data_IF_647635225498
#
_entry.id   IF_647635225498
#
_cell.length_a   1.000
_cell.length_b   1.000
_cell.length_c   1.000
_cell.angle_alpha   90.00
_cell.angle_beta   90.00
_cell.angle_gamma   90.00
#
_symmetry.space_group_name_H-M   'P 1'
#
loop_
_entity.id
_entity.type
_entity.pdbx_description
1 polymer ?
#
# COMPACT_ATOMS: atom_id res chain seq x y z
N UNK A 1 -11.10 6.43 -25.05
CA UNK A 1 -11.09 4.50 -24.31
C UNK A 1 -10.10 3.72 -25.47
N UNK A 2 -9.25 2.94 -25.33
CA UNK A 2 -8.93 2.23 -26.07
C UNK A 2 -8.67 0.34 -25.33
N UNK A 3 -9.34 -0.53 -25.34
CA UNK A 3 -8.96 -1.78 -24.93
C UNK A 3 -8.05 -2.27 -25.29
N UNK A 4 -6.94 -3.10 -25.19
CA UNK A 4 -5.92 -3.88 -25.83
C UNK A 4 -5.95 -5.10 -24.94
N UNK A 5 -5.72 -6.48 -25.55
CA UNK A 5 -5.34 -7.88 -24.68
C UNK A 5 -3.67 -7.88 -25.07
N UNK A 6 -3.19 -8.22 -24.09
CA UNK A 6 -1.80 -8.15 -24.59
C UNK A 6 -1.49 -10.07 -23.88
N UNK A 7 -0.34 -10.41 -24.58
CA UNK A 7 -0.07 -11.67 -24.37
C UNK A 7 1.58 -11.37 -23.44
N UNK A 8 1.24 -11.33 -22.33
CA UNK A 8 2.25 -11.34 -21.01
C UNK A 8 4.21 -12.05 -21.15
N UNK A 9 3.48 -13.28 -21.54
CA UNK A 9 4.24 -14.30 -21.64
C UNK A 9 4.10 -15.13 -22.62
N UNK A 10 4.81 -16.84 -22.99
CA UNK A 10 4.69 -17.21 -24.28
C UNK A 10 3.26 -18.64 -23.75
N UNK A 11 2.55 -18.34 -21.60
CA UNK A 11 1.75 -18.96 -21.54
C UNK A 11 0.29 -18.64 -22.63
N UNK A 12 -0.63 -19.10 -22.88
CA UNK A 12 -1.84 -18.83 -23.04
C UNK A 12 -2.79 -18.76 -22.55
N UNK A 13 -2.75 -19.35 -21.53
CA UNK A 13 -3.28 -19.18 -19.99
C UNK A 13 -3.73 -17.91 -19.21
N UNK A 14 -2.22 -17.24 -19.25
CA UNK A 14 -2.13 -15.88 -18.97
C UNK A 14 -2.66 -14.76 -19.64
N UNK A 15 -3.49 -13.73 -19.34
CA UNK A 15 -3.45 -12.79 -20.06
C UNK A 15 -3.85 -11.24 -18.84
N UNK A 16 -3.44 -10.55 -20.12
CA UNK A 16 -3.29 -8.86 -19.79
C UNK A 16 -4.22 -8.08 -20.13
N UNK A 17 -5.76 -7.61 -19.41
CA UNK A 17 -6.30 -6.81 -20.79
C UNK A 17 -5.81 -4.71 -20.16
N UNK A 18 -5.64 -4.74 -21.06
CA UNK A 18 -5.66 -2.98 -20.50
C UNK A 18 -6.45 -2.12 -21.17
N UNK A 19 -6.77 -1.37 -20.04
CA UNK A 19 -8.40 -0.19 -20.47
C UNK A 19 -7.79 1.37 -20.48
N UNK A 20 -7.41 1.91 -21.43
CA UNK A 20 -6.47 3.03 -21.62
C UNK A 20 -7.22 3.60 -22.06
N UNK A 21 -7.51 5.07 -21.33
CA UNK A 21 -8.01 6.47 -21.09
C UNK A 21 -7.15 7.23 -22.26
N UNK A 22 -7.91 8.14 -23.00
CA UNK A 22 -6.90 9.05 -23.68
C UNK A 22 -5.90 10.20 -22.53
N UNK A 23 -4.91 10.71 -23.30
CA UNK A 23 -4.33 11.45 -22.36
C UNK A 23 -3.32 12.82 -23.35
N UNK A 24 -3.30 14.07 -22.60
CA UNK A 24 -2.64 15.17 -23.62
C UNK A 24 -4.17 15.24 -24.43
N UNK A 25 -3.91 16.16 -25.41
CA UNK A 25 -4.95 16.99 -26.30
C UNK A 25 -5.98 17.73 -25.39
N UNK A 26 -7.05 17.19 -24.74
CA UNK A 26 -7.94 18.00 -24.58
C UNK A 26 -7.74 17.93 -23.04
N UNK A 27 -7.27 16.90 -22.72
CA UNK A 27 -6.66 16.81 -21.19
C UNK A 27 -5.58 17.37 -20.84
N UNK A 28 -4.96 18.92 -21.47
CA UNK A 28 -3.90 19.74 -21.54
C UNK A 28 -2.96 19.16 -20.00
N UNK A 29 -3.68 19.09 -18.87
CA UNK A 29 -2.77 18.52 -17.83
C UNK A 29 -2.38 17.05 -17.12
N UNK A 30 -2.98 16.61 -17.98
CA UNK A 30 -2.91 14.94 -17.98
C UNK A 30 -2.18 14.43 -19.04
N UNK A 31 -0.61 14.64 -19.46
CA UNK A 31 0.02 13.57 -20.04
C UNK A 31 0.05 12.42 -20.11
N UNK A 32 0.30 11.95 -18.81
CA UNK A 32 0.20 10.74 -18.50
C UNK A 32 -0.97 10.47 -17.21
N UNK A 33 -0.96 9.09 -16.97
CA UNK A 33 -1.96 8.53 -15.63
C UNK A 33 -1.13 7.62 -15.22
N UNK A 34 -1.72 7.54 -13.99
CA UNK A 34 -1.56 6.83 -13.13
C UNK A 34 -2.09 5.50 -13.30
N UNK A 35 -1.88 4.21 -12.91
CA UNK A 35 -3.06 2.64 -13.16
C UNK A 35 -2.37 1.88 -11.87
N UNK A 36 -3.72 1.52 -12.29
CA UNK A 36 -4.31 -0.01 -11.11
C UNK A 36 -4.01 -1.10 -11.78
N UNK A 37 -3.30 -1.92 -11.50
CA UNK A 37 -3.28 -3.33 -12.07
C UNK A 37 -4.33 -4.40 -11.11
N UNK A 38 -5.09 -5.02 -11.54
CA UNK A 38 -6.40 -5.47 -10.99
C UNK A 38 -5.97 -7.10 -10.88
N UNK A 39 -6.31 -7.61 -10.04
CA UNK A 39 -6.01 -9.54 -9.69
C UNK A 39 -7.08 -10.06 -9.66
N UNK A 40 -7.79 -10.31 -9.99
CA UNK A 40 -9.23 -10.87 -9.56
C UNK A 40 -8.93 -12.30 -8.51
N UNK A 41 -9.82 -12.68 -7.63
CA UNK A 41 -9.73 -14.22 -6.44
C UNK A 41 -10.91 -15.07 -7.47
N UNK A 42 -10.72 -16.31 -6.78
CA UNK A 42 -11.01 -17.57 -7.51
C UNK A 42 -10.30 -18.95 -6.86
N UNK A 43 -9.53 -18.53 -5.75
CA UNK A 43 -9.15 -19.41 -4.89
C UNK A 43 -7.95 -20.61 -5.64
N UNK A 44 -7.46 -19.53 -6.33
CA UNK A 44 -5.82 -19.95 -7.47
C UNK A 44 -6.78 -21.20 -8.84
N UNK A 45 -8.21 -21.08 -8.66
CA UNK A 45 -8.58 -22.54 -9.37
C UNK A 45 -9.30 -21.68 -10.96
N UNK A 46 -9.64 -20.37 -10.50
CA UNK A 46 -9.87 -19.63 -11.55
C UNK A 46 -9.75 -18.30 -11.31
N UNK A 47 -9.67 -16.98 -11.91
CA UNK A 47 -9.88 -15.59 -11.94
C UNK A 47 -11.84 -15.52 -11.98
N UNK A 48 -11.99 -14.59 -11.18
CA UNK A 48 -13.53 -14.20 -11.30
C UNK A 48 -13.60 -12.82 -11.85
N UNK A 49 -14.35 -13.51 -12.71
CA UNK A 49 -15.18 -11.84 -13.51
C UNK A 49 -15.64 -10.89 -12.83
N UNK A 50 -16.21 -10.73 -11.82
CA UNK A 50 -16.88 -10.50 -10.64
C UNK A 50 -15.73 -8.94 -10.33
N UNK A 51 -14.56 -9.48 -9.77
CA UNK A 51 -13.46 -9.01 -9.40
C UNK A 51 -12.63 -8.54 -10.53
N UNK A 52 -12.82 -8.84 -11.64
CA UNK A 52 -12.38 -7.95 -12.85
C UNK A 52 -12.58 -6.48 -13.42
N UNK A 53 -13.02 -6.49 -14.89
CA UNK A 53 -13.85 -5.38 -15.35
C UNK A 53 -14.80 -4.87 -14.24
N UNK A 54 -15.77 -4.77 -13.41
CA UNK A 54 -16.45 -4.24 -12.04
C UNK A 54 -15.71 -3.42 -11.78
N UNK A 55 -14.06 -4.21 -11.56
CA UNK A 55 -13.85 -2.80 -10.01
C UNK A 55 -12.56 -2.17 -11.32
N UNK A 56 -11.80 -2.69 -12.39
CA UNK A 56 -11.05 -1.77 -13.16
C UNK A 56 -12.16 -0.28 -13.86
N UNK A 57 -13.20 -0.70 -14.22
CA UNK A 57 -14.06 0.43 -14.59
C UNK A 57 -14.34 1.71 -13.62
N UNK A 58 -14.20 0.63 -12.48
CA UNK A 58 -13.83 2.04 -10.38
C UNK A 58 -12.89 3.00 -10.78
N UNK A 59 -11.60 2.32 -10.93
CA UNK A 59 -10.87 3.03 -10.67
C UNK A 59 -10.18 3.95 -12.48
N UNK A 60 -11.04 3.73 -13.71
CA UNK A 60 -11.37 4.34 -15.02
C UNK A 60 -12.24 5.42 -14.55
N UNK A 61 -13.24 5.15 -14.23
CA UNK A 61 -13.84 6.35 -13.64
C UNK A 61 -13.19 7.45 -12.98
N UNK A 62 -12.52 7.07 -11.85
CA UNK A 62 -11.65 7.93 -11.00
C UNK A 62 -10.08 8.64 -11.55
N UNK A 63 -10.57 8.04 -13.08
CA UNK A 63 -9.20 8.83 -13.99
C UNK A 63 -8.10 8.22 -14.07
N UNK A 64 -7.67 7.05 -13.50
CA UNK A 64 -6.94 5.97 -13.74
C UNK A 64 -7.00 5.23 -15.31
N UNK A 65 -5.55 4.67 -15.72
CA UNK A 65 -5.47 3.68 -16.80
C UNK A 65 -5.73 2.42 -15.75
N UNK A 66 -6.48 1.10 -16.33
CA UNK A 66 -6.86 -0.10 -15.65
C UNK A 66 -6.35 -1.22 -16.28
N UNK A 67 -6.14 -1.96 -15.86
CA UNK A 67 -5.23 -3.79 -15.94
C UNK A 67 -6.07 -4.78 -15.43
N UNK A 68 -5.95 -5.47 -16.00
CA UNK A 68 -6.78 -6.93 -15.37
C UNK A 68 -5.36 -7.89 -15.67
N UNK A 69 -5.65 -8.59 -14.71
CA UNK A 69 -4.24 -9.94 -14.92
C UNK A 69 -5.12 -10.70 -15.04
N UNK A 70 -5.37 -12.18 -15.32
CA UNK A 70 -5.43 -12.87 -15.26
C UNK A 70 -4.22 -14.26 -15.70
N UNK A 71 -4.03 -14.20 -14.23
CA UNK A 71 -2.70 -15.40 -13.46
C UNK A 71 -3.17 -16.51 -14.26
N UNK A 72 -2.03 -17.60 -14.15
CA UNK A 72 -1.96 -19.09 -13.81
C UNK A 72 -3.11 -19.65 -12.42
N UNK A 73 -3.73 -20.62 -13.01
CA UNK A 73 -4.90 -20.98 -12.33
C UNK A 73 -5.31 -22.47 -11.76
N UNK A 74 -5.31 -23.48 -11.30
CA UNK A 74 -5.99 -24.61 -11.64
C UNK A 74 -4.54 -25.31 -11.20
N UNK A 75 -5.03 -26.85 -11.32
CA UNK A 75 -4.32 -27.82 -10.47
C UNK A 75 -3.04 -28.19 -11.24
N UNK A 76 -2.77 -27.61 -12.63
CA UNK A 76 -1.54 -26.86 -13.82
C UNK A 76 -0.39 -26.28 -12.65
N UNK A 77 -0.89 -25.44 -12.36
CA UNK A 77 0.06 -24.42 -11.75
C UNK A 77 -0.29 -24.38 -10.55
N UNK A 78 0.98 -23.92 -9.87
CA UNK A 78 2.37 -23.81 -7.92
C UNK A 78 2.21 -22.64 -8.28
N UNK A 79 2.88 -21.98 -7.00
CA UNK A 79 4.08 -21.39 -6.32
C UNK A 79 4.76 -21.89 -6.98
N UNK A 80 5.90 -20.62 -7.28
CA UNK A 80 5.67 -19.22 -7.35
C UNK A 80 5.30 -18.41 -8.88
N UNK A 81 4.64 -19.89 -9.57
CA UNK A 81 4.24 -19.07 -11.07
C UNK A 81 2.83 -17.84 -11.34
N UNK A 82 2.20 -17.79 -10.11
CA UNK A 82 1.35 -16.53 -10.32
C UNK A 82 1.97 -15.40 -10.11
N UNK A 83 3.33 -15.51 -9.04
CA UNK A 83 3.88 -13.97 -8.82
C UNK A 83 4.55 -13.86 -10.05
N UNK A 84 5.33 -15.18 -10.60
CA UNK A 84 5.93 -14.68 -12.22
C UNK A 84 5.11 -14.25 -12.77
N UNK A 85 3.98 -14.38 -13.06
CA UNK A 85 2.41 -13.80 -14.38
C UNK A 85 2.61 -12.25 -13.34
N UNK A 86 2.34 -11.86 -12.45
CA UNK A 86 2.94 -10.57 -11.85
C UNK A 86 3.67 -9.81 -12.10
N UNK A 87 5.26 -10.31 -12.11
CA UNK A 87 6.21 -10.08 -12.61
C UNK A 87 6.46 -9.29 -14.24
N UNK A 88 6.12 -10.14 -14.89
CA UNK A 88 6.15 -9.90 -15.85
C UNK A 88 4.76 -8.95 -16.80
N UNK A 89 3.50 -9.08 -16.29
CA UNK A 89 2.57 -8.22 -16.37
C UNK A 89 3.61 -6.79 -16.42
N UNK A 90 4.13 -6.65 -14.74
CA UNK A 90 4.18 -5.05 -14.58
C UNK A 90 5.59 -4.79 -14.75
N UNK A 91 6.81 -5.54 -15.07
CA UNK A 91 7.64 -5.49 -16.29
C UNK A 91 6.91 -5.07 -17.74
N UNK A 92 5.70 -5.57 -18.54
CA UNK A 92 5.35 -5.38 -19.86
C UNK A 92 4.60 -3.61 -19.93
N UNK A 93 3.77 -3.49 -18.76
CA UNK A 93 3.38 -2.34 -18.42
C UNK A 93 4.05 -0.93 -18.31
N UNK A 94 5.53 -1.15 -17.66
CA UNK A 94 6.55 -0.56 -17.55
C UNK A 94 7.09 -0.46 -18.74
N UNK A 95 7.46 -1.29 -19.83
CA UNK A 95 8.08 -1.21 -20.87
C UNK A 95 7.39 -0.31 -22.16
N UNK A 96 6.03 -0.64 -21.39
CA UNK A 96 4.81 0.36 -22.84
C UNK A 96 4.63 1.27 -22.19
N UNK A 97 4.92 1.65 -20.89
CA UNK A 97 4.60 2.99 -20.07
C UNK A 97 4.83 4.56 -21.16
N UNK A 98 5.40 4.54 -21.84
CA UNK A 98 5.44 5.87 -22.63
C UNK A 98 4.70 5.75 -23.84
N UNK A 99 4.34 4.38 -24.72
CA UNK A 99 3.09 4.49 -25.50
C UNK A 99 1.69 5.00 -24.87
N UNK A 100 1.60 3.55 -23.92
CA UNK A 100 0.52 4.21 -23.04
C UNK A 100 -0.06 5.32 -22.45
N UNK A 101 1.00 6.30 -22.65
CA UNK A 101 0.43 7.50 -21.11
C UNK A 101 0.48 6.98 -19.61
N UNK A 102 1.17 6.29 -19.18
CA UNK A 102 1.49 5.46 -18.11
C UNK A 102 2.27 6.40 -17.31
N UNK A 103 2.30 6.50 -15.95
CA UNK A 103 2.81 6.93 -14.90
C UNK A 103 3.64 5.25 -14.37
N UNK A 104 4.58 4.89 -14.73
CA UNK A 104 5.34 3.44 -14.50
C UNK A 104 5.37 3.99 -13.26
N UNK A 105 6.21 4.90 -12.12
CA UNK A 105 6.81 5.04 -10.99
C UNK A 105 4.84 5.01 -10.12
N UNK A 106 3.31 5.03 -10.67
CA UNK A 106 2.62 5.42 -10.11
C UNK A 106 1.53 4.39 -10.53
N UNK A 107 1.52 3.32 -10.46
CA UNK A 107 0.89 2.00 -10.73
C UNK A 107 0.24 1.41 -9.44
N UNK A 108 -0.55 1.48 -8.84
CA UNK A 108 -0.98 0.27 -7.61
C UNK A 108 -1.54 -0.74 -8.39
N UNK A 109 -1.68 -2.03 -7.54
CA UNK A 109 -2.63 -3.20 -7.45
C UNK A 109 -3.53 -2.79 -6.65
N UNK A 110 -4.78 -4.36 -6.99
CA UNK A 110 -5.95 -4.29 -6.28
C UNK A 110 -6.07 -5.88 -6.36
N UNK A 111 -6.21 -6.42 -5.41
CA UNK A 111 -6.42 -7.81 -5.52
C UNK A 111 -7.69 -8.25 -4.15
N UNK A 112 -7.81 -8.99 -4.82
CA UNK A 112 -9.44 -9.61 -4.01
C UNK A 112 -8.95 -11.58 -3.09
N UNK A 113 -9.67 -11.90 -2.33
CA UNK A 113 -9.71 -12.91 -1.77
C UNK A 113 -8.30 -13.63 -2.59
N UNK A 114 -8.32 -14.99 -3.10
CA UNK A 114 -6.89 -15.60 -3.64
C UNK A 114 -5.70 -14.35 -4.30
N UNK A 115 -6.44 -13.82 -5.29
CA UNK A 115 -5.72 -12.29 -6.00
C UNK A 115 -5.05 -11.27 -4.98
N UNK A 116 -5.98 -11.36 -4.03
CA UNK A 116 -5.05 -10.65 -2.64
C UNK A 116 -3.99 -10.49 -2.22
N UNK A 117 -4.16 -12.26 -2.09
CA UNK A 117 -2.87 -12.99 -1.76
C UNK A 117 -2.04 -12.67 -2.56
N UNK A 118 -2.15 -12.89 -3.90
CA UNK A 118 -1.24 -12.35 -5.22
C UNK A 118 -0.62 -10.89 -4.92
N UNK A 119 -1.70 -9.95 -4.64
CA UNK A 119 -1.73 -8.34 -4.51
C UNK A 119 -0.86 -7.92 -3.41
N UNK A 120 -0.69 -9.05 -1.99
CA UNK A 120 -0.05 -8.78 -1.16
C UNK A 120 1.45 -9.54 -1.28
N UNK A 121 1.70 -10.28 -2.07
CA UNK A 121 3.05 -11.06 -2.25
C UNK A 121 3.78 -9.79 -2.98
N UNK A 122 2.86 -8.82 -4.49
CA UNK A 122 3.34 -7.95 -4.77
C UNK A 122 3.79 -6.86 -4.23
N UNK A 123 2.79 -6.27 -3.42
CA UNK A 123 3.76 -5.63 -2.54
C UNK A 123 5.15 -5.57 -1.38
N UNK A 124 5.16 -7.62 -0.70
CA UNK A 124 5.87 -7.55 0.11
C UNK A 124 7.07 -7.93 -0.50
N UNK A 125 7.05 -9.14 -1.36
CA UNK A 125 8.08 -9.74 -2.30
C UNK A 125 8.96 -9.85 -3.55
N UNK A 126 7.56 -9.05 -4.22
CA UNK A 126 7.52 -9.19 -5.71
C UNK A 126 9.09 -8.04 -5.97
N UNK A 127 10.16 -8.30 -6.87
CA UNK A 127 11.02 -7.32 -7.21
C UNK A 127 10.17 -5.83 -8.06
N UNK A 128 9.24 -6.17 -8.85
CA UNK A 128 8.18 -4.76 -9.80
C UNK A 128 7.14 -4.61 -8.61
N UNK A 129 7.60 -3.93 -7.31
CA UNK A 129 6.94 -3.72 -6.36
C UNK A 129 5.98 -2.76 -6.58
N UNK A 130 4.61 -2.67 -6.14
CA UNK A 130 3.60 -1.54 -6.74
C UNK A 130 3.46 -0.33 -5.94
N UNK A 131 3.15 1.00 -6.33
CA UNK A 131 3.20 1.96 -5.81
C UNK A 131 2.42 2.15 -4.12
N UNK A 132 1.08 1.33 -4.40
CA UNK A 132 0.31 0.85 -3.11
C UNK A 132 -0.44 -0.45 -3.64
N UNK A 133 -1.01 -1.16 -2.91
CA UNK A 133 -1.60 -1.95 -2.93
C UNK A 133 -2.54 -1.73 -1.73
N UNK A 134 -3.95 -2.44 -2.76
CA UNK A 134 -5.41 -2.17 -2.05
C UNK A 134 -5.78 -3.89 -2.13
N UNK A 135 -5.94 -4.46 -1.00
CA UNK A 135 -5.81 -6.16 -0.47
C UNK A 135 -7.63 -6.17 -0.11
N UNK A 136 -8.64 -6.93 -0.12
CA UNK A 136 -10.18 -6.62 -0.20
C UNK A 136 -9.89 -8.15 -0.10
N UNK A 137 -10.72 -8.44 1.30
CA UNK A 137 -10.92 -9.78 1.84
C UNK A 137 -9.87 -10.87 1.52
N UNK A 138 -8.16 -10.46 1.52
CA UNK A 138 -7.26 -11.20 1.44
C UNK A 138 -7.13 -12.57 1.84
N UNK A 139 -6.54 -13.53 1.87
CA UNK A 139 -5.80 -14.62 1.86
C UNK A 139 -4.40 -13.96 2.02
N UNK A 140 -3.96 -14.10 3.35
CA UNK A 140 -2.65 -13.04 4.18
C UNK A 140 -1.86 -14.18 4.80
N UNK A 141 -2.50 -15.02 5.66
CA UNK A 141 -2.10 -15.67 6.45
C UNK A 141 -1.85 -17.66 6.61
N UNK A 142 -1.98 -18.42 7.87
CA UNK A 142 -1.86 -19.49 7.56
C UNK A 142 -3.05 -20.32 6.67
N UNK A 143 -4.03 -19.84 6.39
CA UNK A 143 -5.46 -19.85 5.49
C UNK A 143 -4.66 -20.28 4.16
N UNK A 144 -3.45 -19.62 3.65
CA UNK A 144 -2.99 -20.13 1.78
C UNK A 144 -2.73 -21.56 2.20
N UNK A 145 -2.26 -22.00 3.06
CA UNK A 145 -1.42 -23.09 3.06
C UNK A 145 -2.87 -24.44 2.45
N UNK A 146 -4.00 -23.59 2.55
CA UNK A 146 -5.24 -24.33 1.94
C UNK A 146 -6.17 -24.33 0.58
N UNK A 147 -5.15 -23.13 -0.26
CA UNK A 147 -5.64 -23.07 -0.88
C UNK A 147 -4.37 -22.48 -2.49
N UNK A 148 -3.00 -22.72 -2.01
CA UNK A 148 -1.88 -22.90 -2.81
C UNK A 148 -0.53 -23.10 -1.61
N UNK A 149 -0.23 -24.26 -2.31
CA UNK A 149 0.78 -25.20 -1.87
C UNK A 149 1.66 -24.24 -2.17
N UNK A 150 3.07 -24.00 -1.37
CA UNK A 150 4.12 -23.49 -1.28
C UNK A 150 3.90 -22.01 -1.42
N UNK A 151 2.88 -21.64 -1.43
CA UNK A 151 2.85 -19.99 -1.31
C UNK A 151 2.97 -19.35 0.33
N UNK A 152 3.65 -17.94 -0.03
CA UNK A 152 4.23 -17.99 1.25
C UNK A 152 3.44 -16.88 2.21
N UNK A 153 2.95 -17.07 3.28
CA UNK A 153 2.57 -16.62 4.49
C UNK A 153 2.73 -14.62 4.24
N UNK A 154 2.16 -13.97 3.69
CA UNK A 154 2.34 -12.76 3.23
C UNK A 154 2.36 -11.70 4.55
N UNK A 155 1.29 -11.95 5.69
CA UNK A 155 1.55 -11.18 6.82
C UNK A 155 3.14 -11.41 7.39
N UNK A 156 3.87 -12.56 7.05
CA UNK A 156 5.32 -12.98 7.91
C UNK A 156 6.25 -11.88 6.74
N UNK A 157 5.89 -11.87 5.31
CA UNK A 157 6.67 -11.06 4.79
C UNK A 157 6.68 -10.02 4.80
N UNK A 158 6.03 -9.14 5.43
CA UNK A 158 6.26 -7.60 5.54
C UNK A 158 7.23 -7.14 6.08
N UNK A 159 7.89 -6.26 5.25
CA UNK A 159 9.44 -5.77 5.86
C UNK A 159 9.71 -4.46 5.51
N UNK A 160 10.24 -3.63 5.83
CA UNK A 160 10.60 -1.89 5.26
C UNK A 160 10.33 -1.63 3.54
N UNK A 161 10.68 -2.63 3.08
CA UNK A 161 10.35 -2.32 1.61
C UNK A 161 8.77 -2.61 1.43
N UNK A 162 7.90 -2.84 2.35
CA UNK A 162 6.40 -3.14 1.89
C UNK A 162 5.94 -2.10 1.29
N UNK A 163 5.26 -2.10 0.08
CA UNK A 163 4.02 -0.52 -0.35
C UNK A 163 3.33 -0.51 0.68
N UNK A 164 2.99 0.66 0.66
CA UNK A 164 1.25 1.29 1.40
C UNK A 164 0.37 0.32 0.87
N UNK A 165 -0.47 0.10 2.07
CA UNK A 165 -1.65 -0.88 2.38
C UNK A 165 -2.67 -0.40 2.06
N UNK A 166 -3.89 -0.39 1.70
CA UNK A 166 -5.45 -0.63 2.19
C UNK A 166 -6.07 -1.83 1.98
N UNK A 167 -6.67 -1.92 3.58
CA UNK A 167 -6.97 -3.03 3.63
C UNK A 167 -8.79 -3.25 3.69
N UNK A 168 -9.17 -4.25 2.94
CA UNK A 168 -11.08 -4.12 3.56
C UNK A 168 -11.63 -5.32 3.52
N UNK A 169 -12.27 -6.07 4.87
CA UNK A 169 -13.28 -6.92 4.75
C UNK A 169 -14.31 -6.99 5.41
N UNK A 170 -15.23 -7.80 5.58
CA UNK A 170 -15.98 -8.38 6.26
C UNK A 170 -16.04 -9.47 7.87
N UNK A 171 -16.32 -8.44 8.67
CA UNK A 171 -15.99 -9.13 9.62
C UNK A 171 -17.33 -10.60 9.89
N UNK A 172 -18.57 -10.98 9.16
CA UNK A 172 -19.25 -11.57 8.72
C UNK A 172 -18.76 -12.92 7.95
N UNK A 173 -17.52 -12.39 7.25
CA UNK A 173 -17.08 -13.12 6.11
C UNK A 173 -16.18 -14.41 6.57
N UNK A 174 -17.21 -15.71 6.21
CA UNK A 174 -17.02 -17.30 6.67
C UNK A 174 -15.92 -17.92 5.76
N UNK A 175 -15.56 -17.48 4.10
CA UNK A 175 -14.26 -17.80 3.43
C UNK A 175 -13.47 -17.57 4.30
N UNK A 176 -13.05 -16.55 4.12
CA UNK A 176 -11.84 -15.93 4.70
C UNK A 176 -11.34 -15.09 5.73
N UNK A 177 -11.63 -15.71 7.03
CA UNK A 177 -11.48 -15.14 8.07
C UNK A 177 -11.00 -13.92 8.60
N UNK A 178 -11.46 -12.58 9.23
CA UNK A 178 -11.31 -11.23 9.26
C UNK A 178 -9.92 -11.29 10.03
N UNK A 179 -8.98 -12.48 10.71
CA UNK A 179 -7.99 -12.85 11.27
C UNK A 179 -6.78 -12.78 10.09
N UNK A 180 -6.87 -12.61 8.65
CA UNK A 180 -6.29 -12.53 7.62
C UNK A 180 -5.79 -11.01 7.53
N UNK A 181 -6.82 -10.10 7.29
CA UNK A 181 -6.86 -8.41 7.63
C UNK A 181 -6.21 -8.32 8.69
N UNK A 182 -6.39 -8.32 9.99
CA UNK A 182 -5.74 -8.18 11.35
C UNK A 182 -4.36 -8.61 11.86
N UNK A 183 -4.64 -9.87 11.00
CA UNK A 183 -2.86 -10.34 11.22
C UNK A 183 -1.65 -9.33 10.24
N UNK A 184 -2.27 -9.10 8.79
CA UNK A 184 -1.56 -8.29 8.25
C UNK A 184 -1.49 -6.74 8.78
N UNK A 185 -2.70 -6.75 9.22
CA UNK A 185 -2.58 -4.94 9.45
C UNK A 185 -1.37 -5.00 10.65
N UNK A 186 -1.59 -5.76 11.38
CA UNK A 186 -0.24 -5.73 12.82
C UNK A 186 1.14 -5.98 12.42
N UNK A 187 1.28 -6.62 11.48
CA UNK A 187 2.16 -6.98 10.60
C UNK A 187 2.77 -5.70 10.00
N UNK A 188 1.85 -4.47 9.50
CA UNK A 188 2.36 -3.49 9.11
C UNK A 188 2.53 -2.22 10.12
N UNK A 189 1.59 -2.14 10.73
CA UNK A 189 1.93 -1.50 11.81
C UNK A 189 3.58 -1.71 12.46
N UNK A 190 3.77 -3.07 13.02
CA UNK A 190 5.17 -3.47 13.65
C UNK A 190 6.34 -2.88 12.76
N UNK A 191 5.92 -3.24 11.03
CA UNK A 191 7.20 -2.59 10.13
C UNK A 191 7.35 -1.06 10.15
N UNK A 192 6.02 0.04 10.72
CA UNK A 192 5.73 0.78 10.29
C UNK A 192 5.35 1.42 8.57
N UNK A 193 4.98 0.87 7.61
CA UNK A 193 4.34 1.10 6.72
C UNK A 193 3.07 1.55 6.74
N UNK A 194 3.17 3.01 6.32
CA UNK A 194 1.56 3.11 6.07
C UNK A 194 0.25 2.52 5.16
N UNK A 195 -0.78 2.59 6.20
CA UNK A 195 -1.97 1.40 6.02
C UNK A 195 -2.99 2.18 6.33
N UNK A 196 -4.21 2.09 5.38
CA UNK A 196 -4.98 2.05 6.13
C UNK A 196 -6.51 1.24 5.82
N UNK A 197 -7.24 0.66 6.83
CA UNK A 197 -8.23 -0.78 6.91
C UNK A 197 -9.75 -0.49 7.32
N UNK A 198 -10.56 -0.99 6.87
CA UNK A 198 -11.97 -0.72 6.45
C UNK A 198 -12.43 -2.46 6.87
N UNK A 199 -13.12 -2.99 8.39
CA UNK A 199 -13.97 -3.80 8.92
C UNK A 199 -14.99 -3.55 8.70
N UNK A 200 -16.16 -4.07 7.66
CA UNK A 200 -17.79 -3.61 7.82
C UNK A 200 -17.87 -4.71 8.56
N UNK A 201 -19.23 -4.40 9.49
CA UNK A 201 -19.88 -5.37 10.11
C UNK A 201 -20.36 -6.54 9.52
N UNK A 202 -20.96 -6.28 8.67
CA UNK A 202 -21.66 -8.06 7.89
C UNK A 202 -21.21 -7.74 6.41
N UNK A 203 -21.60 -8.71 5.72
CA UNK A 203 -21.23 -8.79 4.39
C UNK A 203 -21.14 -10.37 3.99
N UNK A 204 -21.25 -11.04 2.90
CA UNK A 204 -20.52 -12.39 2.46
C UNK A 204 -19.04 -12.13 1.99
N UNK A 205 -18.22 -13.32 1.84
CA UNK A 205 -17.63 -13.51 0.57
C UNK A 205 -17.50 -13.05 -0.14
N UNK A 206 -16.49 -12.27 -0.77
CA UNK A 206 -16.31 -12.08 -2.59
C UNK A 206 -17.45 -11.15 -3.07
N UNK A 207 -18.05 -10.11 -1.80
CA UNK A 207 -18.74 -9.14 -2.33
C UNK A 207 -18.56 -7.96 -3.82
N UNK A 208 -16.85 -7.93 -3.94
CA UNK A 208 -16.01 -7.34 -4.67
C UNK A 208 -16.48 -5.84 -4.61
N UNK A 209 -17.20 -4.97 -5.51
CA UNK A 209 -17.49 -3.21 -5.15
C UNK A 209 -18.69 -2.93 -4.82
N UNK A 210 -19.64 -4.08 -4.75
CA UNK A 210 -20.63 -4.07 -3.54
C UNK A 210 -21.76 -3.53 -4.47
N UNK A 211 -21.55 -3.64 -5.92
CA UNK A 211 -22.80 -3.75 -6.98
C UNK A 211 -23.88 -4.95 -7.09
N UNK A 212 -25.35 -4.20 -7.13
CA UNK A 212 -26.31 -5.56 -6.97
C UNK A 212 -25.92 -6.43 -8.32
N UNK A 213 -25.88 -5.56 -9.59
CA UNK A 213 -25.45 -5.88 -10.69
C UNK A 213 -24.43 -7.19 -10.62
N UNK A 214 -23.73 -7.36 -9.77
CA UNK A 214 -22.59 -8.77 -9.56
C UNK A 214 -22.92 -9.08 -9.02
N UNK A 215 -23.90 -9.27 -7.89
CA UNK A 215 -23.73 -9.89 -6.62
C UNK A 215 -24.71 -11.44 -6.99
N UNK A 216 -24.26 -12.58 -6.47
CA UNK A 216 -24.38 -14.41 -6.97
C UNK A 216 -25.79 -14.65 -6.12
N UNK A 217 -25.85 -13.97 -4.74
CA UNK A 217 -26.69 -14.49 -3.78
C UNK A 217 -27.78 -13.50 -3.18
N UNK A 218 -28.47 -13.50 -2.50
CA UNK A 218 -29.53 -12.41 -1.49
C UNK A 218 -28.44 -12.75 -0.52
N UNK A 219 -27.83 -11.93 -0.46
CA UNK A 219 -26.89 -11.37 0.82
C UNK A 219 -27.08 -10.52 1.43
N UNK A 220 -27.51 -10.16 2.83
CA UNK A 220 -27.38 -8.64 3.46
C UNK A 220 -26.31 -8.61 3.94
N UNK A 221 -25.64 -7.36 3.35
CA UNK A 221 -24.56 -6.58 3.53
C UNK A 221 -24.58 -5.38 3.98
N UNK A 222 -23.52 -4.73 4.46
CA UNK A 222 -23.35 -3.43 4.98
C UNK A 222 -23.70 -2.50 4.26
N UNK A 223 -24.80 -1.54 3.94
CA UNK A 223 -25.00 -0.66 2.76
C UNK A 223 -23.84 0.31 2.47
N UNK A 224 -22.79 0.54 3.13
CA UNK A 224 -21.39 1.05 3.48
C UNK A 224 -20.30 0.44 2.56
N UNK A 225 -20.81 -0.89 2.57
CA UNK A 225 -19.30 -1.82 1.73
C UNK A 225 -19.15 -0.98 0.39
N UNK A 226 -20.24 -0.46 -0.59
CA UNK A 226 -19.42 -0.09 -1.41
C UNK A 226 -18.71 1.42 -1.86
N UNK A 227 -18.79 1.82 -0.17
CA UNK A 227 -18.15 2.99 -0.27
C UNK A 227 -16.51 2.38 0.20
N UNK A 228 -15.42 1.24 -0.06
CA UNK A 228 -14.66 1.11 -0.24
C UNK A 228 -13.65 1.59 -1.54
N UNK A 229 -14.39 1.44 -2.14
CA UNK A 229 -13.80 2.28 -3.83
C UNK A 229 -13.53 3.43 -3.46
N UNK A 230 -14.28 4.26 -3.06
CA UNK A 230 -14.14 5.77 -2.64
C UNK A 230 -12.65 6.30 -2.04
N UNK A 231 -12.85 5.27 -0.56
CA UNK A 231 -11.93 5.09 0.23
C UNK A 231 -10.73 4.85 -0.04
N UNK A 232 -10.69 3.82 -1.11
CA UNK A 232 -9.14 3.27 -2.04
C UNK A 232 -9.37 4.49 -3.02
N UNK A 233 -10.04 5.02 -3.40
CA UNK A 233 -9.10 6.10 -4.73
C UNK A 233 -8.40 7.20 -3.85
N UNK A 234 -9.10 7.90 -2.62
CA UNK A 234 -8.71 8.50 -1.67
C UNK A 234 -7.13 8.33 -1.08
N UNK A 235 -7.31 7.09 -0.22
CA UNK A 235 -5.83 6.55 -0.04
C UNK A 235 -4.61 6.53 -0.74
N UNK A 236 -5.30 6.11 -2.40
CA UNK A 236 -4.33 6.11 -3.71
C UNK A 236 -3.74 7.49 -3.87
N UNK A 237 -4.77 8.65 -3.94
CA UNK A 237 -4.47 9.47 -3.73
C UNK A 237 -3.51 10.93 -2.49
N UNK A 238 -3.57 10.25 -1.62
CA UNK A 238 -2.96 10.57 -0.21
C UNK A 238 -1.22 10.01 -0.33
N UNK A 239 -1.09 8.13 -0.81
CA UNK A 239 0.27 8.11 -1.31
C UNK A 239 0.70 7.84 -2.35
N UNK A 240 0.07 8.29 -3.43
CA UNK A 240 0.68 8.48 -4.58
C UNK A 240 0.25 10.05 -5.19
N UNK A 241 -0.17 11.04 -4.60
CA UNK A 241 -0.64 12.05 -4.83
C UNK A 241 -2.01 12.55 -6.16
N UNK A 242 -2.25 13.81 -5.66
CA UNK A 242 -3.43 13.81 -6.71
C UNK A 242 -3.28 14.72 -7.92
N UNK A 243 -4.22 14.41 -9.03
CA UNK A 243 -4.35 15.07 -10.28
C UNK A 243 -4.13 16.83 -9.71
N UNK A 244 -3.57 17.33 -10.66
CA UNK A 244 -3.33 19.08 -9.98
C UNK A 244 -3.68 19.56 -11.42
N UNK A 245 -3.97 20.78 -11.12
CA UNK A 245 -4.33 21.95 -12.11
C UNK A 245 -2.95 22.99 -12.25
N UNK A 246 -2.09 23.32 -13.31
CA UNK A 246 -1.18 24.17 -13.07
C UNK A 246 -0.81 24.28 -14.35
N UNK A 247 0.06 25.41 -14.43
CA UNK A 247 1.26 25.46 -16.02
C UNK A 247 2.25 24.37 -16.04
N UNK A 248 2.30 23.95 -17.13
CA UNK A 248 3.38 23.22 -17.66
C UNK A 248 4.43 23.44 -17.52
N UNK A 249 5.48 22.74 -16.62
CA UNK A 249 6.34 22.42 -16.90
C UNK A 249 6.54 20.60 -16.36
N UNK A 250 6.05 20.23 -15.41
CA UNK A 250 6.48 18.93 -14.79
C UNK A 250 5.77 18.02 -13.77
N UNK A 251 4.45 18.34 -13.29
CA UNK A 251 3.84 18.06 -12.85
C UNK A 251 2.23 17.63 -12.75
N UNK A 252 2.70 16.10 -13.36
CA UNK A 252 0.57 15.48 -13.57
C UNK A 252 0.00 15.08 -12.69
N UNK A 253 0.39 15.04 -11.02
CA UNK A 253 0.47 14.56 -10.09
C UNK A 253 1.17 15.61 -8.68
N UNK A 254 0.16 16.13 -7.85
CA UNK A 254 0.76 16.30 -6.41
C UNK A 254 1.64 15.64 -6.10
N UNK A 255 2.33 16.16 -4.74
CA UNK A 255 3.48 15.17 -4.05
C UNK A 255 2.05 14.42 -3.50
N UNK A 256 2.73 13.05 -2.72
CA UNK A 256 2.16 12.39 -1.62
C UNK A 256 1.49 13.18 -0.44
N UNK A 257 0.43 13.16 0.18
CA UNK A 257 0.26 13.52 1.61
C UNK A 257 1.04 13.16 2.41
N UNK A 258 0.65 11.50 2.38
CA UNK A 258 1.11 10.70 3.57
C UNK A 258 2.85 10.16 2.89
N UNK A 259 3.74 9.74 3.88
CA UNK A 259 4.77 8.91 3.90
C UNK A 259 4.72 7.49 3.23
N UNK A 260 5.27 6.88 2.45
CA UNK A 260 5.01 4.60 2.74
C UNK A 260 5.42 4.33 3.86
N UNK A 261 6.24 4.99 5.03
CA UNK A 261 6.24 4.54 6.24
C UNK A 261 5.74 5.90 7.22
N UNK A 262 5.13 5.39 8.59
CA UNK A 262 4.95 6.00 9.01
C UNK A 262 5.96 6.96 10.21
N UNK A 263 7.45 5.73 10.20
CA UNK A 263 8.15 6.36 11.20
C UNK A 263 9.35 6.00 10.48
N UNK A 264 10.78 6.10 10.22
CA UNK A 264 12.24 6.11 9.73
C UNK A 264 12.61 5.01 10.42
N UNK A 265 11.96 4.08 11.36
CA UNK A 265 12.51 3.39 12.62
C UNK A 265 13.37 1.87 11.81
N UNK A 266 12.87 1.93 10.73
CA UNK A 266 13.82 0.49 10.08
C UNK A 266 14.43 0.74 9.01
N UNK A 267 14.89 2.19 8.61
CA UNK A 267 15.09 2.22 7.74
C UNK A 267 16.77 2.22 7.57
N UNK A 268 17.96 2.45 7.12
CA UNK A 268 19.12 2.57 6.84
C UNK A 268 19.70 3.25 7.90
N UNK A 269 19.64 4.60 7.89
CA UNK A 269 20.15 5.72 8.28
C UNK A 269 19.31 6.68 9.41
N UNK A 270 19.47 7.24 10.33
CA UNK A 270 18.83 7.59 11.35
C UNK A 270 17.61 9.20 10.58
N UNK A 271 16.57 9.73 10.87
CA UNK A 271 16.42 10.84 10.76
C UNK A 271 15.10 11.27 12.01
N UNK A 272 15.15 13.00 11.33
CA UNK A 272 14.44 13.33 12.64
C UNK A 272 12.69 12.57 12.55
N UNK A 273 12.61 11.52 11.60
CA UNK A 273 11.54 11.07 11.55
C UNK A 273 11.34 9.31 12.00
N UNK A 274 12.65 9.17 12.72
CA UNK A 274 12.52 8.14 13.17
C UNK A 274 11.92 8.71 14.60
N UNK A 275 11.60 7.45 16.06
CA UNK A 275 10.80 7.75 17.17
C UNK A 275 11.86 8.01 18.04
N UNK A 276 11.06 9.03 19.41
CA UNK A 276 12.22 9.02 20.36
C UNK A 276 12.64 7.79 20.99
N UNK A 277 11.92 6.61 21.18
CA UNK A 277 12.72 5.25 21.62
C UNK A 277 13.96 4.61 21.00
N UNK A 278 14.03 5.09 19.57
CA UNK A 278 14.69 4.76 18.22
C UNK A 278 15.77 5.23 18.92
N UNK A 279 15.51 6.72 19.21
CA UNK A 279 17.02 7.75 18.85
C UNK A 279 17.70 7.72 20.40
N UNK A 280 16.66 7.74 21.15
CA UNK A 280 17.20 7.07 22.58
C UNK A 280 17.48 6.47 22.83
N UNK A 281 17.94 4.94 21.85
CA UNK A 281 18.14 3.95 21.92
C UNK A 281 19.33 3.78 21.43
N UNK A 282 19.80 4.90 20.49
CA UNK A 282 21.46 4.32 19.97
C UNK A 282 22.50 5.91 20.65
N UNK A 283 23.57 5.14 21.33
CA UNK A 283 24.00 5.84 22.01
C UNK A 283 24.83 6.88 21.09
N UNK A 284 25.41 6.85 19.28
CA UNK A 284 25.90 7.65 19.02
C UNK A 284 24.50 8.79 17.87
N UNK A 285 22.89 8.43 18.14
CA UNK A 285 22.21 9.55 18.07
C UNK A 285 22.08 10.58 19.38
N UNK A 286 22.44 10.00 20.70
CA UNK A 286 22.71 11.02 21.82
C UNK A 286 23.42 11.71 21.08
N UNK A 287 24.92 11.43 20.98
CA UNK A 287 26.12 12.36 20.89
C UNK A 287 25.97 13.20 19.52
N UNK A 288 25.62 12.91 18.86
CA UNK A 288 24.68 14.00 18.08
C UNK A 288 24.03 14.58 17.75
N UNK A 289 22.49 14.76 19.01
CA UNK A 289 21.55 15.21 19.62
C UNK A 289 21.97 15.95 20.65
N UNK A 290 23.51 16.25 21.08
CA UNK A 290 23.46 16.80 22.56
C UNK A 290 23.08 17.86 22.52
N UNK A 291 23.02 18.83 21.87
CA UNK A 291 22.31 20.17 21.87
C UNK A 291 20.96 20.09 21.49
N UNK A 292 20.63 19.24 20.80
CA UNK A 292 19.18 19.45 21.30
C UNK A 292 18.72 18.44 21.94
N UNK A 293 19.17 17.78 23.05
CA UNK A 293 18.68 16.70 23.91
C UNK A 293 19.01 18.31 25.00
N UNK A 294 19.83 19.02 25.45
CA UNK A 294 19.69 19.57 26.11
C UNK A 294 18.80 20.77 26.04
N UNK A 295 18.34 21.37 24.68
CA UNK A 295 17.07 22.43 24.75
C UNK A 295 15.67 21.26 25.09
N UNK A 296 15.89 20.03 25.00
CA UNK A 296 14.40 19.36 25.29
C UNK A 296 14.38 19.25 26.37
N UNK A 297 15.99 19.22 27.55
CA UNK A 297 15.48 18.79 28.88
C UNK A 297 15.01 20.35 29.23
N UNK A 298 15.23 21.47 29.19
CA UNK A 298 14.66 22.48 29.33
C UNK A 298 13.22 23.47 28.87
N UNK A 299 12.91 22.17 28.11
CA UNK A 299 11.33 22.89 27.19
C UNK A 299 10.69 21.28 27.76
N UNK A 300 10.77 20.56 28.03
CA UNK A 300 9.72 19.31 28.33
C UNK A 300 9.70 18.95 29.79
N UNK A 301 8.57 19.78 29.96
CA UNK A 301 7.87 20.05 32.28
C UNK A 301 7.89 18.67 31.90
N UNK A 302 8.40 17.58 32.87
CA UNK A 302 7.76 16.44 33.33
C UNK A 302 6.18 16.39 33.84
N UNK A 303 5.56 15.18 33.80
CA UNK A 303 3.94 14.75 33.98
C UNK A 303 3.80 14.84 35.21
N UNK A 304 4.84 14.36 36.74
CA UNK A 304 5.11 14.77 37.95
C UNK A 304 6.51 15.04 38.09
N UNK A 305 6.82 15.28 39.24
CA UNK A 305 7.79 16.11 39.97
C UNK A 305 9.05 14.86 40.06
N UNK A 306 8.38 13.85 40.01
CA UNK A 306 9.69 12.51 40.57
C UNK A 306 10.14 12.19 39.55
N UNK A 307 9.26 12.86 37.89
CA UNK A 307 10.01 11.94 36.88
C UNK A 307 10.98 12.59 36.44
N UNK A 308 11.66 11.59 35.94
CA UNK A 308 13.25 12.20 35.18
C UNK A 308 12.81 12.57 33.51
N UNK A 309 13.89 13.07 32.61
CA UNK A 309 14.10 13.08 31.39
C UNK A 309 13.93 11.78 30.92
N UNK A 310 14.68 11.26 30.93
CA UNK A 310 14.46 9.66 30.97
C UNK A 310 13.40 8.89 30.55
N UNK A 311 12.38 9.07 31.62
CA UNK A 311 10.76 8.45 32.16
C UNK A 311 10.15 9.36 30.96
N UNK A 312 10.02 10.78 30.93
CA UNK A 312 9.65 11.11 29.88
C UNK A 312 9.82 10.65 28.62
N UNK A 313 10.92 10.85 28.06
CA UNK A 313 11.30 10.00 26.79
C UNK A 313 10.56 8.66 26.83
N UNK A 314 10.79 8.10 27.65
CA UNK A 314 10.04 6.45 27.62
C UNK A 314 8.50 6.79 27.49
N UNK A 315 8.15 7.94 28.36
CA UNK A 315 6.30 8.33 28.07
C UNK A 315 6.37 8.37 26.25
N UNK A 316 7.04 9.62 26.03
CA UNK A 316 7.09 10.03 24.10
C UNK A 316 7.93 8.31 23.27
N UNK A 317 7.97 7.23 23.71
CA UNK A 317 9.45 6.57 23.20
C UNK A 317 8.55 5.79 21.32
N UNK A 318 7.31 6.39 21.24
CA UNK A 318 6.58 6.26 20.11
C UNK A 318 6.41 7.20 18.99
N UNK A 319 6.52 8.45 19.82
CA UNK A 319 6.62 10.03 18.91
C UNK A 319 7.76 9.85 18.16
N UNK A 320 7.92 10.54 17.15
CA UNK A 320 8.67 11.01 16.12
C UNK A 320 9.61 12.32 16.88
N UNK A 321 10.91 12.55 16.80
CA UNK A 321 11.86 13.13 16.99
C UNK A 321 10.98 14.66 16.47
N UNK A 322 10.92 14.49 15.42
CA UNK A 322 10.50 15.81 14.38
C UNK A 322 8.87 16.25 15.01
N UNK A 323 7.62 15.33 15.65
CA UNK A 323 6.72 15.34 16.14
C UNK A 323 6.91 16.24 17.73
N UNK A 324 8.11 15.95 18.59
CA UNK A 324 7.65 16.42 19.70
C UNK A 324 8.75 17.71 19.76
N UNK A 325 9.61 18.04 19.03
CA UNK A 325 10.19 19.61 18.91
C UNK A 325 9.22 20.37 17.89
N UNK A 326 8.05 19.95 17.12
CA UNK A 326 7.06 20.94 16.43
C UNK A 326 6.11 21.06 18.38
N UNK A 327 5.69 20.04 18.36
CA UNK A 327 4.88 20.49 19.56
C UNK A 327 5.31 21.23 20.60
N UNK A 328 6.37 21.08 20.76
CA UNK A 328 7.30 21.63 22.13
C UNK A 328 7.79 23.44 22.01
N UNK A 329 7.50 23.59 20.60
CA UNK A 329 8.13 24.55 19.65
C UNK A 329 9.73 24.73 19.97
N UNK A 330 10.20 23.71 20.02
CA UNK A 330 11.59 23.95 20.02
C UNK A 330 12.56 23.64 18.65
N UNK A 331 12.84 25.08 18.54
CA UNK A 331 13.49 25.03 17.54
C UNK A 331 14.88 25.10 17.17
N UNK A 332 15.10 23.96 15.81
CA UNK A 332 16.10 23.48 15.46
C UNK A 332 16.13 23.59 13.76
N UNK A 333 17.63 23.49 13.41
CA UNK A 333 17.85 23.77 11.91
C UNK A 333 17.59 22.15 11.76
N UNK A 334 16.54 21.82 10.95
CA UNK A 334 16.02 20.34 11.05
C UNK A 334 16.97 20.30 10.07
N UNK A 335 17.19 20.47 8.96
CA UNK A 335 17.97 20.04 7.61
C UNK A 335 19.06 20.04 7.95
N UNK A 336 20.01 20.71 8.51
CA UNK A 336 21.07 20.43 9.33
C UNK A 336 20.92 18.67 10.52
N UNK A 337 20.23 18.88 11.14
CA UNK A 337 20.09 17.79 12.23
C UNK A 337 19.83 16.51 11.46
N UNK A 338 18.94 16.53 10.30
CA UNK A 338 18.45 15.41 9.89
C UNK A 338 19.42 14.78 8.96
N UNK A 339 20.63 15.95 8.49
CA UNK A 339 21.91 15.64 7.67
C UNK A 339 22.77 15.03 8.91
N UNK A 340 23.33 15.15 9.81
CA UNK A 340 23.95 14.50 10.67
C UNK A 340 23.50 13.40 11.52
N UNK A 341 22.13 12.88 11.23
CA UNK A 341 21.26 12.02 11.52
C UNK A 341 21.65 10.83 10.62
N UNK A 342 21.27 10.97 9.26
CA UNK A 342 21.33 10.24 8.61
C UNK A 342 22.85 9.89 7.89
N UNK A 343 23.95 10.56 8.48
CA UNK A 343 25.46 9.69 8.99
C UNK A 343 25.42 8.41 10.18
N UNK A 344 24.20 8.26 10.88
CA UNK A 344 24.01 7.31 12.35
C UNK A 344 23.69 6.49 11.86
N UNK A 345 24.28 5.19 11.55
CA UNK A 345 23.40 3.74 11.35
C UNK A 345 22.41 3.29 12.44
N UNK A 346 21.35 3.38 12.00
CA UNK A 346 20.10 3.06 12.03
C UNK A 346 20.25 1.28 12.83
N UNK A 347 20.46 1.01 13.95
CA UNK A 347 20.84 -0.54 14.58
C UNK A 347 20.24 -0.52 15.42
#
# INVERSE_FOLDING_TARGET
MKILEAAINSRQDVSLTAYLQDAGKEFRNITKRPAVLVIPGGGYQFCSDREADPVAFAYLKAGYHAFVLRYSVGDDHKWPEPLEDYEDAMEYIKNHAEEWNVLSDKIAVVGFSAGGHLAGAAATIAKHKPAAAILGYAVLNEVVDEIAEDAPIIAKQVDYDTAPCFLFASRADNVVPIKNTLDMAISLDKAGITFESHIYAFGPHGFSVGDTAIQTRESAFCERIPNWVQDSVGFLKDVMGDFCVGTVEEKILSKPKCKAHVTDDESAWLSLDCTIGRIMGNPAAKEVLTDVIEEMKKTIIPFTPEMTFDDMMNCFSRMKLRDILHEKSIEINEEQIDALLREVPNI
#
